data_IF_758901249799
#
_entry.id   IF_758901249799
#
_cell.length_a   1.000
_cell.length_b   1.000
_cell.length_c   1.000
_cell.angle_alpha   90.00
_cell.angle_beta   90.00
_cell.angle_gamma   90.00
#
_symmetry.space_group_name_H-M   'P 1'
#
loop_
_entity.id
_entity.type
_entity.pdbx_description
1 polymer ?
#
# COMPACT_ATOMS: atom_id res chain seq x y z
N UNK A 1 19.52 -2.33 1.91
CA UNK A 1 18.98 -3.35 1.52
C UNK A 1 17.69 -2.84 2.19
N UNK A 2 16.55 -3.86 1.16
CA UNK A 2 15.13 -3.26 1.27
C UNK A 2 13.97 -4.58 1.86
N UNK A 3 13.70 -4.78 2.86
CA UNK A 3 12.74 -5.83 2.59
C UNK A 3 11.24 -5.18 2.48
N UNK A 4 10.72 -6.38 1.97
CA UNK A 4 9.00 -5.33 1.66
C UNK A 4 8.44 -7.13 1.76
N UNK A 5 7.40 -6.75 3.27
CA UNK A 5 6.34 -7.58 4.20
C UNK A 5 4.83 -7.45 2.98
N UNK A 6 4.93 -8.51 2.32
CA UNK A 6 4.73 -8.97 1.26
C UNK A 6 3.38 -9.93 1.44
N UNK A 7 1.69 -9.72 0.96
CA UNK A 7 0.83 -10.84 0.46
C UNK A 7 0.25 -10.19 -0.74
N UNK A 8 0.17 -11.71 -1.91
CA UNK A 8 -0.37 -10.96 -3.22
C UNK A 8 -1.93 -10.25 -2.77
N UNK A 9 -1.84 -8.98 -2.78
CA UNK A 9 -2.85 -7.90 -2.58
C UNK A 9 -2.59 -6.69 -3.28
N UNK A 10 -3.79 -6.17 -4.50
CA UNK A 10 -3.21 -4.79 -4.88
C UNK A 10 -2.62 -3.46 -4.04
N UNK A 11 -2.60 -3.64 -2.65
CA UNK A 11 -2.09 -2.59 -2.19
C UNK A 11 -0.46 -2.84 -2.37
N UNK A 12 -0.19 -4.24 -2.06
CA UNK A 12 0.75 -4.71 -1.70
C UNK A 12 1.66 -4.63 -3.32
N UNK A 13 1.33 -4.98 -4.45
CA UNK A 13 1.52 -5.04 -5.66
C UNK A 13 1.91 -3.85 -6.19
N UNK A 14 1.12 -2.09 -5.59
CA UNK A 14 1.65 -1.34 -6.08
C UNK A 14 2.83 -0.72 -5.30
N UNK A 15 3.76 -1.42 -4.10
CA UNK A 15 4.85 -1.69 -3.95
C UNK A 15 6.25 -2.17 -4.64
N UNK A 16 5.82 -3.34 -4.84
CA UNK A 16 6.71 -4.37 -5.88
C UNK A 16 6.67 -3.56 -7.38
N UNK A 17 5.87 -3.39 -7.86
CA UNK A 17 6.16 -2.27 -8.89
C UNK A 17 6.56 -1.58 -9.26
N UNK A 18 6.23 -0.52 -8.19
CA UNK A 18 7.54 0.82 -8.06
C UNK A 18 8.80 0.29 -7.86
N UNK A 19 9.10 -0.38 -6.93
CA UNK A 19 10.91 -0.97 -6.82
C UNK A 19 11.36 -1.59 -8.19
N UNK A 20 10.53 -2.50 -9.01
CA UNK A 20 10.82 -3.15 -10.16
C UNK A 20 11.37 -2.12 -11.13
N UNK A 21 9.97 -0.85 -11.63
CA UNK A 21 9.96 0.00 -12.07
C UNK A 21 11.91 1.31 -11.73
N UNK A 22 11.66 1.03 -10.48
CA UNK A 22 13.04 2.13 -9.95
C UNK A 22 14.11 1.11 -10.46
N UNK A 23 13.93 -0.34 -10.57
CA UNK A 23 15.46 -0.88 -10.19
C UNK A 23 16.16 -1.13 -9.02
N UNK A 24 14.97 -0.71 -7.85
CA UNK A 24 15.47 -1.29 -6.43
C UNK A 24 15.68 -2.75 -6.17
N UNK A 25 17.15 -3.06 -5.55
CA UNK A 25 17.10 -4.63 -4.88
C UNK A 25 16.25 -4.78 -4.05
N UNK A 26 15.31 -5.57 -3.68
CA UNK A 26 14.85 -6.08 -2.56
C UNK A 26 14.61 -7.29 -1.96
N UNK A 27 14.12 -7.52 -0.81
CA UNK A 27 13.76 -8.78 -0.31
C UNK A 27 12.17 -8.94 0.07
N UNK A 28 11.79 -9.66 -0.82
CA UNK A 28 9.84 -10.13 -0.18
C UNK A 28 10.22 -10.89 1.22
N UNK A 29 9.60 -10.71 2.78
CA UNK A 29 9.22 -11.63 3.35
C UNK A 29 7.65 -11.50 3.26
N UNK A 30 7.17 -12.74 3.39
CA UNK A 30 5.62 -13.26 3.08
C UNK A 30 5.34 -13.23 4.60
N UNK A 31 3.85 -12.14 4.02
CA UNK A 31 2.81 -12.47 5.88
C UNK A 31 1.47 -12.80 4.98
N UNK A 32 1.08 -14.07 5.27
CA UNK A 32 0.28 -14.58 4.66
C UNK A 32 -0.73 -14.42 5.51
N UNK A 33 -2.17 -13.40 5.76
CA UNK A 33 -2.83 -12.46 5.83
C UNK A 33 -3.95 -13.59 6.23
N UNK A 34 -3.88 -14.65 5.78
CA UNK A 34 -5.24 -15.52 6.02
C UNK A 34 -4.86 -16.98 6.75
N UNK A 35 -3.65 -17.27 7.77
CA UNK A 35 -3.34 -17.36 8.68
C UNK A 35 -3.21 -16.50 9.78
N UNK A 36 -3.33 -15.28 9.86
CA UNK A 36 -3.24 -13.92 10.95
C UNK A 36 -2.20 -14.04 10.75
N UNK A 37 -0.92 -13.92 9.82
CA UNK A 37 0.40 -13.74 10.44
C UNK A 37 0.48 -12.06 10.63
N UNK A 38 -0.27 -11.23 10.30
CA UNK A 38 -0.16 -9.46 10.44
C UNK A 38 -0.91 -9.60 11.81
N UNK A 39 -0.84 -10.43 12.73
CA UNK A 39 -1.75 -9.84 13.80
C UNK A 39 -0.64 -10.65 15.01
N UNK A 40 1.07 -11.04 14.49
CA UNK A 40 2.06 -11.90 15.04
C UNK A 40 2.85 -10.31 15.90
N UNK A 41 2.87 -10.51 17.44
CA UNK A 41 3.84 -9.04 17.70
C UNK A 41 4.82 -8.79 17.13
N UNK A 42 5.88 -9.84 15.97
CA UNK A 42 6.95 -9.35 15.55
C UNK A 42 6.15 -8.42 14.01
N UNK A 43 5.15 -8.62 13.76
CA UNK A 43 4.85 -8.03 12.25
C UNK A 43 3.96 -6.77 12.93
N UNK A 44 3.56 -6.52 13.97
CA UNK A 44 2.58 -5.49 14.86
C UNK A 44 4.00 -4.45 15.01
N UNK A 45 5.07 -5.07 15.70
CA UNK A 45 6.53 -3.95 15.76
C UNK A 45 7.02 -3.24 14.58
N UNK A 46 6.51 -3.71 13.23
CA UNK A 46 7.04 -3.52 11.83
C UNK A 46 5.83 -2.72 11.87
N UNK A 47 4.78 -2.95 11.76
CA UNK A 47 3.39 -2.45 11.36
C UNK A 47 1.86 -2.28 12.25
N UNK A 48 1.64 -1.26 13.26
CA UNK A 48 1.17 -1.12 14.00
C UNK A 48 -0.62 -1.20 13.68
N UNK A 49 -0.64 -0.68 12.21
CA UNK A 49 -2.04 -1.49 11.76
C UNK A 49 -1.86 -2.40 11.12
N UNK A 50 -1.05 -3.55 11.26
CA UNK A 50 -1.22 -4.97 11.25
C UNK A 50 -2.12 -5.17 9.82
N UNK A 51 -1.44 -4.56 8.59
CA UNK A 51 -1.87 -4.53 7.27
C UNK A 51 -0.35 -5.17 6.41
N UNK A 52 -0.15 -5.30 5.03
CA UNK A 52 0.52 -5.32 4.42
C UNK A 52 -0.30 -4.17 3.11
N UNK A 53 1.16 -3.91 2.35
CA UNK A 53 2.82 -3.94 2.44
C UNK A 53 2.78 -2.91 3.86
N UNK A 54 3.86 -3.42 4.37
CA UNK A 54 5.31 -2.95 5.21
C UNK A 54 6.45 -2.76 4.52
N UNK A 55 7.26 -1.88 4.84
CA UNK A 55 8.99 -1.83 4.10
C UNK A 55 9.87 -1.63 5.25
N UNK A 56 11.43 -1.80 5.37
CA UNK A 56 12.23 -1.74 6.05
C UNK A 56 13.14 -2.20 5.09
N UNK A 57 13.92 -0.44 5.19
CA UNK A 57 15.05 0.05 4.43
C UNK A 57 15.64 0.26 5.57
N UNK A 58 16.71 -0.93 5.25
CA UNK A 58 18.15 -0.52 6.14
C UNK A 58 19.23 0.18 5.99
N UNK A 59 19.04 0.73 4.99
CA UNK A 59 20.43 2.08 4.73
C UNK A 59 19.43 3.21 4.30
N UNK A 60 18.53 3.85 5.46
CA UNK A 60 17.39 4.94 5.42
C UNK A 60 18.19 6.27 5.55
N UNK A 61 17.34 7.08 6.20
CA UNK A 61 17.98 8.65 5.91
C UNK A 61 19.16 8.43 7.72
N UNK A 62 20.38 9.45 7.08
CA UNK A 62 21.22 9.76 8.31
C UNK A 62 21.41 7.96 8.29
N UNK A 63 21.28 7.00 7.43
CA UNK A 63 22.38 5.84 7.38
C UNK A 63 21.76 5.01 8.24
N UNK A 64 20.46 5.34 9.12
CA UNK A 64 19.75 4.59 9.93
C UNK A 64 18.68 3.62 9.30
N UNK A 65 18.15 2.17 9.51
CA UNK A 65 16.87 1.58 9.37
C UNK A 65 15.85 2.59 9.13
N UNK A 66 14.93 2.96 8.79
CA UNK A 66 13.60 2.68 8.72
C UNK A 66 12.44 1.98 8.09
N UNK A 67 11.67 2.07 9.14
CA UNK A 67 10.30 1.16 8.97
C UNK A 67 8.66 2.15 8.56
N UNK A 68 8.73 1.56 7.44
CA UNK A 68 7.43 2.57 6.67
C UNK A 68 6.22 1.55 6.63
N UNK A 69 4.93 2.33 7.19
CA UNK A 69 3.71 1.62 6.57
C UNK A 69 2.66 2.61 5.86
N UNK A 70 1.90 2.02 5.27
CA UNK A 70 1.05 2.98 4.18
C UNK A 70 1.48 2.67 2.78
N UNK A 71 0.96 1.75 2.00
CA UNK A 71 1.60 1.77 0.94
C UNK A 71 1.81 3.22 -0.30
N UNK A 72 0.97 4.03 0.15
CA UNK A 72 0.91 5.45 -0.26
C UNK A 72 2.22 6.09 -0.03
N UNK A 73 2.99 6.10 1.56
CA UNK A 73 3.74 6.46 2.42
C UNK A 73 5.09 5.51 1.64
N UNK A 74 5.16 4.76 1.64
CA UNK A 74 5.77 3.68 1.08
C UNK A 74 6.76 4.26 -0.52
N UNK A 75 5.16 4.49 -1.18
CA UNK A 75 5.66 5.07 -2.61
C UNK A 75 6.55 6.63 -2.53
N UNK A 76 5.98 7.44 -1.57
CA UNK A 76 6.06 8.48 -1.42
C UNK A 76 7.83 8.74 -0.93
N UNK A 77 8.09 7.75 0.04
CA UNK A 77 9.56 7.51 0.44
C UNK A 77 11.03 7.05 -0.54
N UNK A 78 9.94 6.02 -1.32
CA UNK A 78 10.99 5.72 -2.39
C UNK A 78 11.25 6.11 -3.97
N UNK A 79 10.07 6.68 -4.11
CA UNK A 79 10.55 8.17 -5.09
C UNK A 79 11.10 9.14 -5.04
N UNK A 80 11.20 9.54 -3.24
CA UNK A 80 12.30 10.52 -2.74
C UNK A 80 13.48 10.32 -2.76
N UNK A 81 13.58 8.71 -2.17
CA UNK A 81 14.99 8.55 -2.25
C UNK A 81 15.59 8.20 -3.61
N UNK A 82 14.84 7.85 -4.80
CA UNK A 82 15.60 7.24 -5.83
C UNK A 82 15.56 8.85 -6.60
N UNK A 83 15.18 9.63 -6.21
CA UNK A 83 14.95 10.99 -7.26
C UNK A 83 14.04 11.03 -8.41
N UNK A 84 13.38 9.90 -8.06
CA UNK A 84 12.40 9.38 -9.78
C UNK A 84 10.98 9.48 -9.18
N UNK A 85 10.04 9.37 -10.06
CA UNK A 85 8.60 9.48 -10.49
C UNK A 85 7.89 10.55 -9.37
N UNK A 86 8.73 11.70 -8.71
CA UNK A 86 8.24 12.37 -7.63
C UNK A 86 9.11 13.85 -8.61
N UNK A 87 8.19 14.60 -8.78
CA UNK A 87 8.68 16.09 -9.66
C UNK A 87 9.62 16.65 -8.54
N UNK A 88 9.80 17.78 -9.16
CA UNK A 88 10.80 18.67 -7.96
C UNK A 88 9.75 19.86 -7.64
N UNK A 89 9.33 20.30 -9.18
CA UNK A 89 8.36 21.78 -8.80
C UNK A 89 7.66 21.36 -8.16
N UNK A 90 6.75 22.44 -7.17
CA UNK A 90 5.66 22.10 -6.60
C UNK A 90 4.19 22.41 -7.14
N UNK A 91 4.19 22.72 -8.02
CA UNK A 91 2.90 22.32 -8.86
C UNK A 91 2.59 20.94 -9.17
N UNK A 92 4.03 20.38 -10.00
CA UNK A 92 3.35 19.11 -10.68
C UNK A 92 3.99 17.76 -9.16
N UNK A 93 4.39 18.14 -8.37
CA UNK A 93 4.25 17.25 -6.87
C UNK A 93 3.11 17.60 -6.11
N UNK A 94 2.23 18.32 -6.44
CA UNK A 94 0.93 18.86 -5.96
C UNK A 94 0.27 17.36 -6.66
N UNK A 95 0.48 17.62 -8.02
CA UNK A 95 -0.52 16.78 -9.24
C UNK A 95 -0.25 15.37 -8.72
N UNK A 96 0.90 15.13 -8.34
CA UNK A 96 0.92 13.81 -8.18
C UNK A 96 0.56 13.55 -7.00
N UNK A 97 0.98 14.09 -6.04
CA UNK A 97 -0.03 14.12 -4.64
C UNK A 97 -1.43 13.90 -4.91
N UNK A 98 -2.38 14.41 -5.42
CA UNK A 98 -3.89 14.43 -5.92
C UNK A 98 -4.06 13.04 -5.96
N UNK A 99 -3.48 12.56 -7.43
CA UNK A 99 -3.85 11.31 -7.94
C UNK A 99 -3.23 10.30 -6.33
N UNK A 100 -2.35 10.33 -6.33
CA UNK A 100 -1.70 9.23 -5.10
C UNK A 100 -3.08 9.33 -4.15
N UNK A 101 -2.91 10.64 -3.69
CA UNK A 101 -4.32 10.65 -2.45
C UNK A 101 -5.72 10.15 -2.62
N UNK A 102 -6.14 10.39 -4.38
CA UNK A 102 -7.62 9.90 -4.75
C UNK A 102 -7.33 8.21 -4.80
N UNK A 103 -6.50 7.72 -5.37
CA UNK A 103 -5.87 6.47 -4.82
C UNK A 103 -5.92 5.86 -3.33
N UNK A 104 -5.71 6.57 -2.19
CA UNK A 104 -5.63 6.03 -1.20
C UNK A 104 -6.57 6.04 -0.70
N UNK A 105 -7.50 7.32 -0.91
CA UNK A 105 -8.91 7.82 -0.23
C UNK A 105 -9.99 7.32 -0.87
N UNK A 106 -9.92 6.70 -1.59
CA UNK A 106 -11.00 6.58 -3.03
C UNK A 106 -10.99 5.23 -3.79
N UNK A 107 -10.00 4.93 -4.61
CA UNK A 107 -10.12 3.82 -5.45
C UNK A 107 -9.72 2.60 -4.69
N UNK A 108 -8.45 2.49 -4.20
CA UNK A 108 -8.55 1.82 -3.09
C UNK A 108 -9.50 1.33 -2.39
N UNK A 109 -9.52 2.12 -1.41
CA UNK A 109 -10.92 1.96 -0.29
C UNK A 109 -12.79 1.33 -0.78
N UNK A 110 -12.93 2.08 -1.53
CA UNK A 110 -13.93 1.46 -2.31
C UNK A 110 -13.60 0.42 -2.97
N UNK A 111 -12.99 0.36 -3.65
CA UNK A 111 -13.11 -1.29 -4.94
C UNK A 111 -12.87 -1.95 -3.55
N UNK A 112 -12.35 -1.92 -2.89
CA UNK A 112 -12.04 -3.20 -1.50
C UNK A 112 -13.44 -3.11 -1.05
N UNK A 113 -14.17 -2.29 -0.78
CA UNK A 113 -15.30 -2.54 -0.01
C UNK A 113 -16.59 -3.16 -0.76
N UNK A 114 -16.48 -2.90 -1.67
CA UNK A 114 -17.33 -3.23 -3.20
C UNK A 114 -16.85 -4.98 -3.11
N UNK A 115 -15.46 -4.87 -3.43
CA UNK A 115 -15.10 -6.71 -3.28
C UNK A 115 -15.37 -7.33 -2.45
N UNK A 116 -15.18 -6.57 -0.86
CA UNK A 116 -15.86 -7.45 0.67
C UNK A 116 -17.41 -7.91 0.10
N UNK A 117 -18.11 -7.09 0.29
CA UNK A 117 -19.58 -7.00 0.09
C UNK A 117 -20.29 -8.21 -0.82
N UNK A 118 -19.61 -8.38 -2.12
CA UNK A 118 -19.62 -9.11 -3.45
C UNK A 118 -18.76 -10.35 -2.84
N UNK A 119 -18.38 -10.49 -2.40
CA UNK A 119 -17.29 -11.70 -2.26
C UNK A 119 -17.08 -12.48 -0.96
N UNK A 120 -16.57 -11.39 -0.06
CA UNK A 120 -16.01 -12.05 1.47
C UNK A 120 -16.97 -11.92 2.42
N UNK A 121 -18.16 -10.83 2.64
CA UNK A 121 -19.23 -10.91 3.13
C UNK A 121 -19.98 -12.46 3.62
N UNK A 122 -20.26 -12.59 5.06
CA UNK A 122 -21.21 -14.22 5.44
C UNK A 122 -22.15 -13.70 5.47
N UNK A 123 -22.26 -12.55 5.19
CA UNK A 123 -24.13 -12.33 5.18
C UNK A 123 -24.69 -11.49 3.87
N UNK A 124 -25.62 -11.49 3.34
CA UNK A 124 -26.08 -10.26 1.94
C UNK A 124 -26.48 -9.18 2.49
N UNK A 125 -25.67 -8.20 2.30
CA UNK A 125 -25.99 -6.76 2.38
C UNK A 125 -26.77 -5.92 1.63
N UNK A 126 -27.84 -6.06 0.44
CA UNK A 126 -27.95 -5.58 -0.78
C UNK A 126 -27.30 -3.95 -0.89
N UNK A 127 -27.96 -3.15 0.37
CA UNK A 127 -27.67 -1.44 0.27
C UNK A 127 -26.18 -1.27 0.20
N UNK A 128 -25.56 -2.51 0.94
CA UNK A 128 -23.43 -2.04 1.03
C UNK A 128 -23.41 -2.61 -0.39
N UNK A 129 -23.81 -3.74 -0.77
CA UNK A 129 -23.39 -4.00 -2.02
C UNK A 129 -23.79 -2.72 -3.35
N UNK A 130 -24.97 -2.75 -3.25
CA UNK A 130 -25.61 -1.30 -4.23
C UNK A 130 -24.89 -0.08 -4.14
N UNK A 131 -24.27 0.12 -2.87
CA UNK A 131 -24.02 1.56 -2.60
C UNK A 131 -22.09 1.72 -3.15
N UNK A 132 -22.11 0.58 -2.64
CA UNK A 132 -20.21 0.33 -3.20
C UNK A 132 -19.81 -0.18 -4.61
N UNK A 133 -20.56 -0.99 -5.00
CA UNK A 133 -21.17 -0.93 -6.79
C UNK A 133 -21.20 0.10 -7.33
N UNK A 134 -22.11 1.07 -7.07
CA UNK A 134 -22.08 2.28 -7.94
C UNK A 134 -20.78 3.02 -7.64
N UNK A 135 -20.27 3.45 -6.70
CA UNK A 135 -19.30 4.06 -5.99
C UNK A 135 -18.09 3.84 -6.80
N UNK A 136 -17.55 2.37 -6.69
CA UNK A 136 -16.80 1.15 -7.72
C UNK A 136 -16.93 1.59 -9.13
N UNK A 137 -17.58 1.99 -9.89
CA UNK A 137 -18.42 2.36 -11.13
C UNK A 137 -18.09 4.02 -11.66
N UNK A 138 -18.49 4.86 -10.91
CA UNK A 138 -18.49 6.06 -10.58
C UNK A 138 -16.67 6.58 -10.77
N UNK A 139 -15.77 5.77 -9.94
CA UNK A 139 -14.03 5.79 -9.74
C UNK A 139 -13.41 5.61 -11.34
#
# INVERSE_FOLDING_TARGET
MIELYFWPTPNCYKVSILLEELSVPFTVIPIHIGKGEQYTPEFESINPNNKVPALVDHDGPDGKPITIFESGAIMIYLAEKSEKFMPQSTASRIAVLEWLMFQMGSVGPMLGQAHHFRKYSKITIPYAVDRYTKEATRI
#
